data_IF_550915499411
#
_entry.id   IF_550915499411
#
_cell.length_a   1.000
_cell.length_b   1.000
_cell.length_c   1.000
_cell.angle_alpha   90.00
_cell.angle_beta   90.00
_cell.angle_gamma   90.00
#
_symmetry.space_group_name_H-M   'P 1'
#
loop_
_entity.id
_entity.type
_entity.pdbx_description
1 polymer ?
#
# COMPACT_ATOMS: atom_id res chain seq x y z
N UNK A 1 -18.13 1.99 -0.54
CA UNK A 1 -18.15 2.34 -1.98
C UNK A 1 -18.27 4.24 -2.37
N UNK A 2 -17.42 4.37 -3.39
CA UNK A 2 -17.81 6.10 -3.27
C UNK A 2 -19.35 6.36 -3.73
N UNK A 3 -19.92 7.71 -3.55
CA UNK A 3 -20.95 8.18 -4.17
C UNK A 3 -21.25 8.21 -5.52
N UNK A 4 -21.95 7.99 -6.10
CA UNK A 4 -22.54 8.61 -7.29
C UNK A 4 -22.24 9.64 -8.01
N UNK A 5 -21.51 9.94 -9.03
CA UNK A 5 -21.02 11.35 -9.71
C UNK A 5 -21.89 11.73 -10.26
N UNK A 6 -22.15 13.44 -10.04
CA UNK A 6 -22.86 13.84 -10.86
C UNK A 6 -22.69 14.18 -12.26
N UNK A 7 -23.47 15.04 -12.97
CA UNK A 7 -22.90 15.42 -14.31
C UNK A 7 -22.12 16.19 -14.42
N UNK A 8 -22.02 17.41 -13.38
CA UNK A 8 -21.44 18.40 -12.68
C UNK A 8 -19.89 17.68 -12.78
N UNK A 9 -19.65 16.79 -11.83
CA UNK A 9 -19.06 16.30 -11.53
C UNK A 9 -18.16 15.11 -12.40
N UNK A 10 -18.43 14.84 -13.30
CA UNK A 10 -18.05 14.32 -14.17
C UNK A 10 -17.63 15.36 -15.28
N UNK A 11 -18.37 16.35 -15.40
CA UNK A 11 -17.35 17.19 -16.38
C UNK A 11 -16.06 18.17 -15.49
N UNK A 12 -15.92 18.08 -14.50
CA UNK A 12 -15.29 18.75 -13.28
C UNK A 12 -13.96 17.46 -13.41
N UNK A 13 -13.97 16.23 -13.26
CA UNK A 13 -12.92 15.25 -13.27
C UNK A 13 -12.80 15.44 -14.78
N UNK A 14 -13.41 15.41 -15.88
CA UNK A 14 -12.89 15.37 -17.21
C UNK A 14 -11.88 16.48 -17.63
N UNK A 15 -12.30 18.25 -16.55
CA UNK A 15 -11.31 18.42 -17.01
C UNK A 15 -9.66 18.66 -16.58
N UNK A 16 -10.15 17.95 -14.85
CA UNK A 16 -8.46 17.63 -14.48
C UNK A 16 -8.21 16.49 -15.08
N UNK A 17 -8.21 15.55 -15.75
CA UNK A 17 -7.99 15.02 -16.51
C UNK A 17 -7.15 15.32 -17.53
N UNK A 18 -7.48 16.24 -18.17
CA UNK A 18 -7.27 17.23 -19.37
C UNK A 18 -5.81 18.25 -18.59
N UNK A 19 -5.70 18.61 -17.57
CA UNK A 19 -4.28 19.48 -17.18
C UNK A 19 -3.96 18.13 -16.55
N UNK A 20 -3.88 16.98 -15.98
CA UNK A 20 -2.91 15.86 -15.86
C UNK A 20 -2.75 15.62 -16.76
N UNK A 21 -3.18 15.42 -18.72
CA UNK A 21 -2.55 15.34 -19.63
C UNK A 21 -1.40 16.24 -20.13
N UNK A 22 -1.72 17.94 -19.90
CA UNK A 22 -1.35 18.61 -20.27
C UNK A 22 0.34 19.24 -19.53
N UNK A 23 0.10 18.47 -18.26
CA UNK A 23 0.92 18.42 -17.68
C UNK A 23 2.28 16.99 -17.30
N UNK A 24 2.18 16.38 -17.85
CA UNK A 24 2.65 14.91 -18.40
C UNK A 24 3.11 15.73 -19.73
N UNK A 25 2.67 15.87 -20.83
CA UNK A 25 3.10 16.48 -22.04
C UNK A 25 4.11 17.41 -21.93
N UNK A 26 4.24 18.59 -21.21
CA UNK A 26 4.99 19.32 -20.95
C UNK A 26 6.20 18.77 -19.45
N UNK A 27 5.81 17.71 -19.51
CA UNK A 27 7.49 16.62 -18.68
C UNK A 27 7.99 15.82 -19.65
N UNK A 28 7.11 15.40 -20.74
CA UNK A 28 7.68 14.46 -21.79
C UNK A 28 8.83 16.02 -22.64
N UNK A 29 7.73 17.40 -23.33
CA UNK A 29 8.36 17.78 -24.19
C UNK A 29 9.85 18.49 -22.70
N UNK A 30 10.38 19.02 -21.71
CA UNK A 30 10.88 19.92 -20.81
C UNK A 30 11.90 18.67 -20.56
N UNK A 31 13.33 18.21 -20.73
CA UNK A 31 13.56 17.14 -19.72
C UNK A 31 14.34 17.81 -18.44
N UNK A 32 14.85 19.17 -18.42
CA UNK A 32 15.16 19.74 -17.35
C UNK A 32 14.02 20.19 -16.40
N UNK A 33 12.99 20.39 -16.78
CA UNK A 33 12.18 20.31 -15.60
C UNK A 33 11.24 19.00 -15.58
N UNK A 34 11.34 17.78 -16.11
CA UNK A 34 10.08 16.83 -16.06
C UNK A 34 10.38 15.91 -14.77
N UNK A 35 11.19 15.93 -13.81
CA UNK A 35 11.56 15.98 -12.73
C UNK A 35 10.18 16.67 -11.54
N UNK A 36 10.53 17.86 -11.78
CA UNK A 36 9.71 18.56 -11.09
C UNK A 36 8.38 18.45 -11.03
N UNK A 37 8.35 18.92 -12.96
CA UNK A 37 6.89 18.39 -12.87
C UNK A 37 6.32 17.53 -12.91
N UNK A 38 6.79 16.60 -12.83
CA UNK A 38 6.08 15.10 -12.31
C UNK A 38 6.09 14.80 -10.78
N UNK A 39 7.06 15.39 -9.92
CA UNK A 39 6.48 15.47 -8.55
C UNK A 39 5.78 16.35 -8.12
N UNK A 40 5.41 17.72 -8.70
CA UNK A 40 4.34 18.19 -8.32
C UNK A 40 2.71 18.10 -8.83
N UNK A 41 2.82 17.25 -10.13
CA UNK A 41 1.72 16.29 -10.75
C UNK A 41 1.33 15.40 -9.28
N UNK A 42 2.13 14.24 -8.85
CA UNK A 42 2.24 13.38 -7.87
C UNK A 42 1.46 14.26 -6.51
N UNK A 43 1.68 15.30 -6.19
CA UNK A 43 1.37 16.13 -5.34
C UNK A 43 0.32 16.34 -5.07
N UNK A 44 0.18 17.15 -6.34
CA UNK A 44 -1.47 17.70 -6.68
C UNK A 44 -2.31 16.57 -7.06
N UNK A 45 -1.89 15.37 -7.36
CA UNK A 45 -3.53 14.16 -7.45
C UNK A 45 -3.41 13.43 -5.81
N UNK A 46 -1.99 13.44 -4.93
CA UNK A 46 -2.47 13.52 -4.21
C UNK A 46 -2.74 14.11 -2.44
N UNK A 47 -3.35 15.20 -3.10
CA UNK A 47 -4.22 16.37 -2.03
C UNK A 47 -5.21 15.56 -1.69
N UNK A 48 -6.35 16.12 -0.82
CA UNK A 48 -7.40 15.99 0.00
C UNK A 48 -8.09 17.00 -0.95
N UNK A 49 -9.35 16.48 -1.32
CA UNK A 49 -10.47 17.03 -1.84
C UNK A 49 -11.20 17.35 -0.77
N UNK A 50 -11.19 19.48 -0.98
CA UNK A 50 -11.65 19.82 -0.31
C UNK A 50 -13.42 19.82 -0.33
N UNK A 51 -13.67 20.76 0.90
CA UNK A 51 -15.44 20.46 0.59
C UNK A 51 -15.94 21.28 -0.22
N UNK A 52 -15.53 21.77 -0.99
CA UNK A 52 -16.21 22.87 -2.65
C UNK A 52 -16.10 22.36 -3.67
N UNK A 53 -14.75 21.01 -3.66
CA UNK A 53 -14.32 20.20 -4.82
C UNK A 53 -15.44 18.82 -4.64
N UNK A 54 -15.64 18.29 -3.09
CA UNK A 54 -16.71 17.24 -3.01
C UNK A 54 -18.22 17.92 -3.03
N UNK A 55 -18.45 19.27 -2.93
CA UNK A 55 -20.00 19.32 -3.34
C UNK A 55 -20.03 19.35 -5.06
N UNK A 56 -18.87 19.75 -5.91
CA UNK A 56 -19.10 19.77 -7.21
C UNK A 56 -19.04 18.48 -7.61
N UNK A 57 -18.14 16.88 -6.92
CA UNK A 57 -18.19 15.82 -7.31
C UNK A 57 -19.31 14.90 -7.21
N UNK A 58 -20.05 15.17 -5.73
CA UNK A 58 -20.83 14.55 -5.44
C UNK A 58 -22.57 14.75 -4.86
N UNK A 59 -22.39 15.98 -5.01
CA UNK A 59 -23.39 16.88 -5.02
C UNK A 59 -23.56 17.02 -2.99
N UNK A 60 -24.47 18.13 -2.86
CA UNK A 60 -25.23 18.00 -1.86
C UNK A 60 -25.58 17.11 -0.56
N UNK A 61 -26.63 16.63 -1.16
CA UNK A 61 -26.63 14.88 -0.84
C UNK A 61 -25.65 13.92 -0.87
N UNK A 62 -24.69 13.87 -1.82
CA UNK A 62 -23.83 12.85 -1.64
C UNK A 62 -21.88 13.21 -0.86
N UNK A 63 -22.59 14.49 -0.37
CA UNK A 63 -21.07 14.83 0.94
C UNK A 63 -21.63 14.37 1.99
N UNK A 64 -22.66 14.28 2.33
CA UNK A 64 -23.39 14.02 3.30
C UNK A 64 -22.78 12.63 3.85
N UNK A 65 -23.30 11.49 2.65
CA UNK A 65 -22.80 10.31 3.08
C UNK A 65 -21.33 9.80 2.89
N UNK A 66 -20.56 10.94 2.55
CA UNK A 66 -19.23 10.37 2.43
C UNK A 66 -18.45 10.92 3.72
N UNK A 67 -19.55 11.59 4.94
CA UNK A 67 -18.80 11.89 6.24
C UNK A 67 -19.41 10.78 7.13
N UNK A 68 -20.08 9.87 6.58
CA UNK A 68 -20.61 8.89 7.40
C UNK A 68 -20.01 7.68 7.67
N UNK A 69 -18.99 6.60 6.65
CA UNK A 69 -18.55 6.19 6.41
C UNK A 69 -17.50 5.86 7.91
N UNK A 70 -17.79 5.12 8.81
CA UNK A 70 -16.80 5.38 10.32
C UNK A 70 -15.56 4.33 10.32
N UNK A 71 -14.89 5.11 9.38
CA UNK A 71 -13.21 3.83 8.93
C UNK A 71 -12.62 5.37 7.47
N UNK A 72 -13.23 6.15 7.12
CA UNK A 72 -13.08 6.43 5.95
C UNK A 72 -12.23 8.23 6.40
N UNK A 73 -11.06 7.63 5.87
CA UNK A 73 -9.67 8.82 6.12
C UNK A 73 -10.19 9.92 5.20
N UNK A 74 -9.38 11.49 4.99
CA UNK A 74 -9.90 11.99 3.96
C UNK A 74 -9.93 11.36 2.66
N UNK A 75 -10.63 12.05 1.55
CA UNK A 75 -11.03 11.69 0.10
C UNK A 75 -9.98 12.12 -0.41
N UNK A 76 -8.91 11.68 -1.12
CA UNK A 76 -7.48 12.12 -2.48
C UNK A 76 -8.29 12.06 -3.77
N UNK A 77 -7.18 13.33 -4.03
CA UNK A 77 -7.75 13.43 -5.86
C UNK A 77 -7.64 12.03 -6.39
N UNK A 78 -6.67 11.41 -6.60
CA UNK A 78 -6.52 10.13 -7.18
C UNK A 78 -7.62 8.70 -7.19
N UNK A 79 -8.22 9.28 -5.53
CA UNK A 79 -9.45 8.33 -5.26
C UNK A 79 -10.67 8.18 -6.00
N UNK A 80 -10.82 9.70 -6.40
CA UNK A 80 -11.97 9.87 -7.34
C UNK A 80 -11.28 9.88 -8.85
N UNK A 81 -10.28 9.81 -8.97
CA UNK A 81 -9.87 9.74 -10.73
C UNK A 81 -9.60 8.49 -11.26
N UNK A 82 -9.16 7.43 -9.98
CA UNK A 82 -9.19 6.13 -10.19
C UNK A 82 -10.23 5.84 -10.90
N UNK A 83 -11.64 5.96 -10.16
CA UNK A 83 -12.86 5.77 -10.41
C UNK A 83 -13.32 6.19 -11.24
N UNK A 84 -13.46 7.68 -12.13
CA UNK A 84 -13.73 8.17 -13.24
C UNK A 84 -12.61 7.44 -14.31
N UNK A 85 -11.78 6.37 -14.15
CA UNK A 85 -11.00 5.89 -15.30
C UNK A 85 -11.07 5.32 -15.84
N UNK A 86 -12.18 4.04 -14.33
CA UNK A 86 -13.03 2.88 -14.77
C UNK A 86 -13.95 3.43 -15.45
N UNK A 87 -14.76 4.10 -14.75
CA UNK A 87 -16.11 4.70 -15.92
C UNK A 87 -16.00 5.04 -17.09
N UNK A 88 -15.27 5.89 -17.10
CA UNK A 88 -14.57 6.58 -18.85
C UNK A 88 -12.98 6.53 -19.62
N UNK A 89 -12.48 4.95 -19.63
CA UNK A 89 -11.55 4.55 -19.90
C UNK A 89 -10.69 5.43 -21.16
N UNK A 90 -11.53 5.48 -21.86
CA UNK A 90 -11.34 7.20 -23.22
C UNK A 90 -10.15 8.35 -22.63
N UNK A 91 -10.98 8.99 -21.12
CA UNK A 91 -9.85 9.60 -21.11
C UNK A 91 -8.93 9.54 -20.13
N UNK A 92 -8.68 8.19 -19.81
CA UNK A 92 -7.80 8.05 -18.72
C UNK A 92 -6.66 7.31 -19.81
N UNK A 93 -7.06 6.77 -21.08
CA UNK A 93 -5.75 6.50 -21.90
C UNK A 93 -4.95 7.49 -22.34
N UNK A 94 -5.36 9.07 -22.87
CA UNK A 94 -4.22 9.71 -22.97
C UNK A 94 -2.94 9.84 -22.33
N UNK A 95 -3.76 9.68 -20.81
CA UNK A 95 -2.82 9.84 -19.78
C UNK A 95 -1.67 8.73 -19.26
N UNK A 96 -2.69 7.94 -19.86
CA UNK A 96 -1.61 6.37 -19.70
C UNK A 96 -0.46 6.05 -20.81
N UNK A 97 -0.70 6.59 -21.76
CA UNK A 97 -0.18 6.53 -22.51
C UNK A 97 1.13 6.91 -22.71
N UNK A 98 1.07 8.15 -22.01
CA UNK A 98 2.22 9.60 -21.43
C UNK A 98 2.86 8.65 -20.15
N UNK A 99 2.45 8.18 -19.64
CA UNK A 99 3.06 7.55 -18.24
C UNK A 99 3.74 6.80 -18.77
N UNK A 100 3.25 5.75 -19.29
CA UNK A 100 4.39 4.67 -19.95
C UNK A 100 5.12 5.27 -21.16
N UNK A 101 5.15 6.47 -21.69
CA UNK A 101 6.26 7.58 -22.19
C UNK A 101 7.43 7.60 -20.80
N UNK A 102 6.82 7.96 -19.46
CA UNK A 102 7.65 8.05 -18.82
C UNK A 102 8.00 7.49 -17.61
N UNK A 103 7.97 6.56 -17.59
CA UNK A 103 8.28 5.47 -17.29
C UNK A 103 9.33 4.97 -16.70
N UNK A 104 10.62 5.57 -16.87
CA UNK A 104 11.49 5.74 -16.40
C UNK A 104 12.29 6.36 -15.68
N UNK A 105 11.56 7.24 -15.04
CA UNK A 105 11.59 8.26 -14.48
C UNK A 105 10.84 8.48 -12.89
N UNK A 106 11.80 9.12 -11.99
CA UNK A 106 10.69 9.51 -10.64
C UNK A 106 9.23 9.76 -10.75
N UNK A 107 8.94 9.46 -10.03
CA UNK A 107 7.39 9.49 -9.62
C UNK A 107 6.23 8.66 -10.45
N UNK A 108 6.59 8.60 -11.98
CA UNK A 108 5.94 7.96 -13.11
C UNK A 108 5.23 6.48 -12.34
N UNK A 109 6.27 5.92 -11.80
CA UNK A 109 5.00 4.83 -11.16
C UNK A 109 4.17 4.95 -10.23
N UNK A 110 4.95 5.95 -9.07
CA UNK A 110 3.57 6.47 -8.29
C UNK A 110 2.39 7.06 -8.56
N UNK A 111 2.75 7.74 -9.83
CA UNK A 111 1.20 8.39 -10.61
C UNK A 111 0.61 7.46 -11.19
N UNK A 112 0.96 6.64 -11.70
CA UNK A 112 0.55 5.37 -12.48
C UNK A 112 -0.39 4.64 -11.44
N UNK A 113 0.02 4.10 -9.90
CA UNK A 113 -0.59 3.18 -8.30
C UNK A 113 -1.50 4.18 -8.47
N UNK A 114 -1.11 5.67 -7.90
CA UNK A 114 -2.51 6.23 -7.80
C UNK A 114 -3.80 6.36 -8.53
N UNK A 115 -3.39 6.94 -9.98
CA UNK A 115 -3.95 6.79 -10.74
C UNK A 115 -4.95 5.53 -11.22
N UNK A 116 -4.57 4.86 -12.31
CA UNK A 116 -4.54 3.62 -12.34
C UNK A 116 -4.91 1.83 -11.43
N UNK A 117 -4.66 2.33 -10.40
CA UNK A 117 -4.78 1.05 -9.60
C UNK A 117 -6.18 0.37 -9.81
N UNK A 118 -7.42 0.83 -10.11
CA UNK A 118 -8.31 -0.03 -10.07
C UNK A 118 -9.04 -0.25 -11.42
N UNK A 119 -8.48 0.93 -12.60
CA UNK A 119 -8.04 0.76 -13.81
C UNK A 119 -8.08 -0.88 -14.25
N UNK A 120 -6.69 -1.24 -13.82
CA UNK A 120 -5.52 -2.34 -13.61
C UNK A 120 -6.54 -3.67 -14.01
N UNK A 121 -7.43 -3.61 -12.80
CA UNK A 121 -8.16 -4.75 -12.58
C UNK A 121 -9.69 -4.87 -13.34
N UNK A 122 -10.04 -3.67 -13.91
CA UNK A 122 -11.65 -3.80 -14.82
C UNK A 122 -10.85 -3.75 -16.21
N UNK A 123 -9.76 -2.93 -16.71
CA UNK A 123 -9.45 -3.07 -18.07
C UNK A 123 -9.47 -4.90 -18.62
N UNK A 124 -9.50 -5.34 -19.67
CA UNK A 124 -9.35 -6.71 -20.42
C UNK A 124 -7.75 -6.01 -20.91
N UNK A 125 -6.94 -6.72 -20.61
CA UNK A 125 -5.46 -6.66 -21.30
C UNK A 125 -4.75 -8.12 -21.59
N UNK A 126 -4.94 -7.99 -23.16
CA UNK A 126 -4.83 -9.31 -23.55
C UNK A 126 -3.24 -9.77 -23.96
N UNK A 127 -2.53 -8.52 -23.84
CA UNK A 127 -1.12 -8.90 -23.95
C UNK A 127 -0.24 -8.88 -22.59
N UNK A 128 0.09 -10.22 -22.22
CA UNK A 128 1.07 -10.46 -20.52
C UNK A 128 1.78 -9.91 -20.49
N UNK A 129 2.76 -9.33 -21.55
CA UNK A 129 4.07 -8.65 -21.66
C UNK A 129 3.78 -6.93 -20.56
N UNK A 130 2.68 -6.81 -21.26
CA UNK A 130 1.94 -5.25 -20.64
C UNK A 130 1.42 -5.38 -19.29
N UNK A 131 0.41 -6.45 -19.32
CA UNK A 131 0.13 -6.82 -17.83
C UNK A 131 0.90 -6.68 -17.14
N UNK A 132 2.20 -7.44 -17.23
CA UNK A 132 3.03 -7.54 -16.37
C UNK A 132 4.16 -6.09 -15.50
N UNK A 133 4.38 -5.60 -16.77
CA UNK A 133 4.55 -4.34 -16.81
C UNK A 133 4.13 -3.49 -16.09
N UNK A 134 2.63 -3.44 -15.93
CA UNK A 134 1.90 -2.56 -15.52
C UNK A 134 1.77 -2.95 -14.14
N UNK A 135 1.22 -4.40 -13.76
CA UNK A 135 1.48 -4.93 -12.76
C UNK A 135 2.36 -4.26 -11.68
N UNK A 136 3.76 -4.87 -12.17
CA UNK A 136 5.27 -4.66 -11.52
C UNK A 136 5.06 -2.90 -11.08
N UNK A 137 4.78 -2.12 -11.92
CA UNK A 137 4.82 -0.49 -11.58
C UNK A 137 3.74 -0.21 -10.22
N UNK A 138 2.68 -0.99 -10.27
CA UNK A 138 1.22 -0.58 -9.61
C UNK A 138 2.10 -0.86 -8.41
N UNK A 139 2.68 -2.32 -8.19
CA UNK A 139 3.94 -2.79 -6.24
C UNK A 139 5.39 -1.93 -6.23
N UNK A 140 5.50 -1.52 -7.30
CA UNK A 140 6.62 -0.24 -7.07
C UNK A 140 5.94 0.84 -6.86
N UNK A 141 5.31 1.63 -7.79
CA UNK A 141 4.62 2.99 -7.26
C UNK A 141 3.52 2.79 -5.72
N UNK A 142 3.04 1.94 -5.25
CA UNK A 142 2.34 1.54 -4.18
C UNK A 142 3.56 1.42 -2.89
N UNK A 143 4.58 1.16 -3.07
CA UNK A 143 5.67 0.60 -2.65
C UNK A 143 6.08 2.08 -1.96
N UNK A 144 6.51 3.08 -3.12
CA UNK A 144 6.71 4.46 -2.94
C UNK A 144 6.27 5.30 -2.03
N UNK A 145 4.55 5.03 -2.37
CA UNK A 145 4.01 6.00 -1.76
C UNK A 145 3.68 5.84 -0.28
N UNK A 146 3.89 4.15 0.12
CA UNK A 146 3.26 3.87 1.46
C UNK A 146 4.62 4.27 2.05
N UNK A 147 5.81 4.15 1.84
CA UNK A 147 6.77 4.64 2.42
C UNK A 147 6.88 6.32 2.43
N UNK A 148 6.27 7.04 1.63
CA UNK A 148 5.88 8.29 2.28
C UNK A 148 5.04 8.97 3.17
N UNK A 149 3.97 7.62 3.46
CA UNK A 149 3.16 7.35 4.36
C UNK A 149 3.66 6.89 6.21
N UNK A 150 5.27 6.16 6.05
CA UNK A 150 5.59 5.74 6.86
C UNK A 150 6.57 7.17 7.75
N UNK A 151 7.00 7.55 6.50
CA UNK A 151 7.83 8.67 7.05
C UNK A 151 7.11 10.03 7.07
N UNK A 152 6.24 10.53 6.85
CA UNK A 152 5.48 11.64 7.30
C UNK A 152 4.65 11.15 8.39
N UNK A 153 4.48 9.53 8.88
CA UNK A 153 3.85 9.18 10.24
C UNK A 153 2.39 9.67 9.62
N UNK A 154 1.63 9.54 8.45
CA UNK A 154 0.07 9.76 8.09
C UNK A 154 -0.03 8.67 7.35
N UNK A 155 -1.66 8.53 7.02
CA UNK A 155 -2.36 7.21 5.80
C UNK A 155 -2.79 8.17 4.87
N UNK A 156 -2.01 8.83 4.12
CA UNK A 156 -2.91 9.44 2.99
C UNK A 156 -3.24 8.55 1.92
N UNK A 157 -2.43 7.24 2.09
CA UNK A 157 -2.52 6.36 1.03
C UNK A 157 -3.24 5.35 1.27
N UNK A 158 -4.14 5.41 2.82
CA UNK A 158 -4.89 4.53 2.74
C UNK A 158 -6.14 3.42 2.19
N UNK A 159 -6.35 4.34 1.19
CA UNK A 159 -7.82 4.05 0.52
C UNK A 159 -7.29 2.85 -0.70
N UNK A 160 -5.82 3.79 -1.23
CA UNK A 160 -5.41 2.53 -2.24
C UNK A 160 -4.64 1.37 -0.92
N UNK A 161 -4.09 1.31 -0.01
CA UNK A 161 -3.08 0.00 0.32
C UNK A 161 -5.04 -1.10 0.47
N UNK A 162 -6.39 -0.22 1.24
CA UNK A 162 -7.51 -0.64 0.98
C UNK A 162 -8.01 -1.56 0.25
N UNK A 163 -7.85 -0.91 -0.79
CA UNK A 163 -8.49 -0.90 -2.23
C UNK A 163 -7.35 -2.65 -2.69
N UNK A 164 -6.25 -2.80 -2.65
CA UNK A 164 -4.98 -3.62 -2.91
C UNK A 164 -5.23 -4.39 -1.74
N UNK A 165 -5.54 -4.54 -0.45
CA UNK A 165 -6.11 -5.35 0.61
C UNK A 165 -7.03 -6.15 -0.07
N UNK A 166 -8.29 -5.80 0.43
CA UNK A 166 -9.82 -6.21 0.39
C UNK A 166 -10.29 -5.84 -0.39
N UNK A 167 -10.17 -5.62 -1.93
CA UNK A 167 -11.14 -5.66 -3.07
C UNK A 167 -10.18 -6.38 -4.19
N UNK A 168 -8.75 -6.57 -4.07
CA UNK A 168 -7.40 -7.53 -4.62
C UNK A 168 -7.31 -8.72 -3.90
N UNK A 169 -6.67 -8.83 -3.07
CA UNK A 169 -5.64 -9.55 -2.25
C UNK A 169 -6.36 -10.93 -1.68
N UNK A 170 -7.88 -10.32 -1.29
CA UNK A 170 -8.89 -11.01 -0.54
C UNK A 170 -9.67 -11.79 -1.52
N UNK A 171 -9.76 -11.17 -2.80
CA UNK A 171 -10.55 -11.40 -3.58
C UNK A 171 -10.00 -12.36 -5.19
N UNK A 172 -10.41 -13.37 -5.02
CA UNK A 172 -9.56 -14.51 -5.61
C UNK A 172 -9.80 -14.65 -7.33
N UNK A 173 -10.62 -13.82 -7.92
CA UNK A 173 -11.07 -13.82 -9.13
C UNK A 173 -10.75 -12.22 -9.77
N UNK A 174 -10.27 -11.64 -8.66
CA UNK A 174 -9.64 -10.19 -9.14
C UNK A 174 -8.33 -10.25 -9.28
N UNK A 175 -7.63 -11.47 -7.94
CA UNK A 175 -5.91 -11.40 -7.93
C UNK A 175 -5.62 -12.37 -9.08
N UNK A 176 -6.50 -12.85 -9.94
CA UNK A 176 -5.94 -14.07 -11.10
C UNK A 176 -6.09 -12.88 -12.57
N UNK A 177 -6.23 -11.65 -12.27
CA UNK A 177 -6.10 -10.66 -13.36
C UNK A 177 -4.88 -10.39 -13.32
N UNK A 178 -4.09 -10.40 -12.51
CA UNK A 178 -2.48 -10.31 -12.50
C UNK A 178 -1.59 -11.51 -12.63
N UNK A 179 -0.12 -11.31 -13.06
CA UNK A 179 0.39 -12.49 -13.02
C UNK A 179 1.38 -13.15 -11.82
N UNK A 180 1.26 -14.48 -11.89
CA UNK A 180 1.49 -15.19 -10.68
C UNK A 180 2.69 -14.23 -9.87
N UNK A 181 3.57 -13.86 -10.47
CA UNK A 181 5.26 -12.95 -10.48
C UNK A 181 4.39 -12.27 -9.65
N UNK A 182 3.41 -11.24 -10.30
CA UNK A 182 2.80 -9.48 -9.75
C UNK A 182 2.16 -10.09 -8.18
N UNK A 183 1.52 -11.26 -8.53
CA UNK A 183 0.43 -11.51 -6.91
C UNK A 183 1.36 -11.77 -5.60
N UNK A 184 2.91 -12.10 -6.28
CA UNK A 184 3.73 -12.56 -5.30
C UNK A 184 4.36 -10.82 -4.46
N UNK A 185 4.99 -10.49 -5.55
CA UNK A 185 5.27 -9.00 -5.53
C UNK A 185 4.53 -8.10 -4.48
N UNK A 186 2.99 -8.29 -5.07
CA UNK A 186 1.65 -7.99 -4.05
C UNK A 186 1.43 -7.92 -2.90
N UNK A 187 1.74 -9.30 -2.35
CA UNK A 187 1.58 -9.96 -1.16
C UNK A 187 2.40 -9.97 -0.58
N UNK A 188 3.90 -9.17 -0.82
CA UNK A 188 4.95 -8.92 -0.11
C UNK A 188 5.22 -7.62 0.45
N UNK A 189 4.39 -6.47 -0.66
CA UNK A 189 3.97 -5.23 -0.40
C UNK A 189 3.22 -5.12 0.69
N UNK A 190 1.82 -5.99 0.30
CA UNK A 190 0.90 -6.01 1.55
C UNK A 190 1.33 -6.25 2.91
N UNK A 191 2.28 -7.27 3.29
CA UNK A 191 2.71 -7.83 4.10
C UNK A 191 3.39 -6.94 5.01
N UNK A 192 4.82 -5.73 4.11
CA UNK A 192 5.51 -4.93 4.79
C UNK A 192 4.46 -3.94 5.43
N UNK A 193 3.05 -3.59 5.11
CA UNK A 193 2.33 -2.13 5.18
C UNK A 193 1.42 -2.59 6.14
N UNK A 194 0.71 -3.91 6.25
CA UNK A 194 -0.18 -4.08 7.00
C UNK A 194 -0.47 -3.80 8.39
N UNK A 195 0.19 -3.76 9.01
CA UNK A 195 0.23 -3.21 10.45
C UNK A 195 0.25 -1.59 10.27
N UNK A 196 0.75 -0.68 9.39
CA UNK A 196 1.03 0.54 9.22
C UNK A 196 -0.46 1.11 9.22
N UNK A 197 -1.34 0.19 8.13
CA UNK A 197 -2.93 0.52 8.05
C UNK A 197 -3.39 0.18 8.93
N UNK A 198 -3.59 -0.60 9.79
CA UNK A 198 -4.28 -1.07 11.03
C UNK A 198 -5.05 -2.44 10.62
N UNK A 199 -4.68 -3.12 9.66
CA UNK A 199 -5.29 -4.01 8.82
C UNK A 199 -5.08 -5.55 9.62
N UNK A 200 -4.46 -5.78 10.99
CA UNK A 200 -4.28 -6.55 11.54
C UNK A 200 -5.55 -8.13 11.56
N UNK A 201 -6.66 -7.63 12.12
CA UNK A 201 -7.73 -8.34 12.22
C UNK A 201 -8.01 -8.98 10.77
N UNK A 202 -6.73 -8.51 9.12
CA UNK A 202 -7.67 -9.38 8.22
C UNK A 202 -6.47 -10.61 8.07
N UNK A 203 -4.95 -10.61 8.83
CA UNK A 203 -3.85 -11.73 8.53
C UNK A 203 -4.38 -13.01 8.39
N UNK A 204 -5.27 -13.49 9.31
CA UNK A 204 -6.08 -14.94 8.68
C UNK A 204 -6.24 -14.87 7.30
N UNK A 205 -7.54 -14.19 7.18
CA UNK A 205 -7.06 -14.45 5.61
C UNK A 205 -7.03 -13.87 4.41
N UNK A 206 -5.59 -12.93 4.91
CA UNK A 206 -5.11 -12.81 3.97
C UNK A 206 -3.61 -13.95 3.37
N UNK A 207 -3.44 -14.68 4.88
CA UNK A 207 -2.19 -15.96 4.85
C UNK A 207 -3.45 -16.87 4.08
N UNK A 208 -4.69 -16.88 4.01
CA UNK A 208 -5.18 -18.14 3.22
C UNK A 208 -5.04 -18.09 1.72
N UNK A 209 -4.92 -16.39 1.24
CA UNK A 209 -4.53 -16.38 -0.40
C UNK A 209 -3.18 -16.25 -0.75
N UNK A 210 -2.45 -16.57 -0.04
CA UNK A 210 -1.14 -16.33 -0.01
C UNK A 210 -0.79 -17.25 -1.26
N UNK A 211 -0.20 -16.41 -2.20
CA UNK A 211 0.11 -17.26 -3.66
C UNK A 211 1.27 -18.27 -3.16
N UNK A 212 1.55 -18.98 -4.11
CA UNK A 212 2.24 -20.43 -4.07
C UNK A 212 3.89 -19.98 -4.59
N UNK A 213 4.72 -20.01 -3.58
CA UNK A 213 5.98 -19.60 -4.13
C UNK A 213 6.91 -20.94 -4.39
N UNK A 214 7.48 -20.85 -5.72
CA UNK A 214 8.30 -21.33 -6.01
C UNK A 214 9.51 -22.52 -5.22
N UNK A 215 10.00 -21.67 -3.79
CA UNK A 215 10.36 -21.97 -3.19
C UNK A 215 10.62 -22.51 -1.48
N UNK A 216 9.06 -22.27 -1.58
CA UNK A 216 8.28 -22.59 -0.41
C UNK A 216 8.82 -23.29 0.12
N UNK A 217 9.28 -24.66 -0.72
CA UNK A 217 10.23 -25.67 0.34
C UNK A 217 11.03 -25.37 1.13
N UNK A 218 12.30 -24.43 0.89
CA UNK A 218 12.88 -23.94 1.04
C UNK A 218 12.75 -22.87 2.25
N UNK A 219 12.42 -21.70 2.19
CA UNK A 219 11.40 -20.79 2.97
C UNK A 219 10.64 -20.73 3.63
N UNK A 220 9.64 -21.77 3.40
CA UNK A 220 8.60 -21.99 4.41
C UNK A 220 7.25 -21.64 4.02
N UNK A 221 6.19 -22.20 4.14
CA UNK A 221 4.68 -21.49 4.33
C UNK A 221 4.10 -19.70 4.09
N UNK A 222 3.29 -19.42 4.22
CA UNK A 222 2.55 -18.08 3.74
C UNK A 222 2.99 -17.83 4.93
N UNK A 223 2.83 -18.51 5.98
CA UNK A 223 3.12 -17.58 7.56
C UNK A 223 4.28 -17.37 7.25
N UNK A 224 5.43 -18.51 7.02
CA UNK A 224 6.79 -17.96 7.46
C UNK A 224 7.08 -16.76 6.17
N UNK A 225 6.79 -16.91 5.00
CA UNK A 225 6.95 -15.60 3.80
C UNK A 225 6.36 -14.30 4.62
N UNK A 226 5.45 -14.16 5.15
CA UNK A 226 4.73 -12.96 5.60
C UNK A 226 5.81 -12.81 7.01
N UNK A 227 5.96 -13.73 7.29
CA UNK A 227 6.90 -13.32 8.84
C UNK A 227 8.53 -12.51 8.84
N UNK A 228 8.97 -13.39 7.24
CA UNK A 228 10.24 -12.95 7.00
C UNK A 228 10.21 -11.55 6.59
N UNK A 229 9.13 -11.13 5.86
CA UNK A 229 8.94 -9.17 5.22
C UNK A 229 9.08 -8.73 6.41
N UNK A 230 8.01 -8.80 7.45
CA UNK A 230 7.49 -8.30 8.70
C UNK A 230 9.45 -7.91 9.34
N UNK A 231 9.69 -8.61 9.47
CA UNK A 231 11.30 -9.16 10.34
C UNK A 231 11.85 -8.29 9.73
N UNK A 232 12.51 -8.15 8.42
CA UNK A 232 12.79 -7.32 7.20
C UNK A 232 12.43 -6.16 7.11
N UNK A 233 10.74 -5.60 7.77
CA UNK A 233 10.26 -4.50 7.34
C UNK A 233 10.60 -3.32 8.64
N UNK A 234 10.88 -4.00 9.62
CA UNK A 234 11.22 -3.54 11.16
C UNK A 234 12.65 -3.39 11.12
N UNK A 235 13.41 -3.68 10.46
CA UNK A 235 14.92 -3.68 10.33
C UNK A 235 15.09 -1.66 9.88
N UNK A 236 14.20 -1.81 8.61
CA UNK A 236 14.12 -0.62 7.63
C UNK A 236 13.49 0.68 8.49
N UNK A 237 12.34 0.49 9.48
CA UNK A 237 11.67 1.04 9.99
C UNK A 237 12.57 2.15 11.23
N UNK A 238 12.86 3.46 10.74
CA UNK A 238 13.38 4.73 11.25
C UNK A 238 12.50 5.50 11.92
N UNK A 239 11.27 6.00 11.88
CA UNK A 239 10.18 6.79 12.31
C UNK A 239 9.76 5.75 13.36
N UNK A 240 9.93 6.23 15.05
CA UNK A 240 9.95 5.78 16.05
C UNK A 240 8.42 5.96 16.23
N UNK A 241 7.41 6.11 16.29
CA UNK A 241 6.06 6.05 16.48
C UNK A 241 5.26 5.01 15.97
N UNK A 242 5.92 4.81 14.58
CA UNK A 242 5.82 3.91 13.94
C UNK A 242 6.09 2.73 13.80
N UNK A 243 7.73 2.35 14.19
CA UNK A 243 8.37 1.06 14.72
C UNK A 243 7.87 0.91 16.68
N UNK A 244 6.86 1.74 17.62
CA UNK A 244 6.32 1.31 18.42
C UNK A 244 5.33 0.88 17.90
N UNK A 245 4.40 1.06 17.01
CA UNK A 245 3.22 0.63 16.73
C UNK A 245 3.43 -1.11 15.83
N UNK A 246 4.35 -0.89 15.21
CA UNK A 246 3.96 -2.22 14.81
C UNK A 246 4.91 -3.17 15.88
N UNK A 247 5.36 -3.16 16.51
CA UNK A 247 5.93 -3.72 17.33
C UNK A 247 4.58 -4.04 18.58
N UNK A 248 4.31 -2.92 18.62
CA UNK A 248 2.83 -3.51 19.55
C UNK A 248 1.68 -4.50 18.57
N UNK A 249 1.31 -4.11 17.57
CA UNK A 249 0.61 -5.01 16.62
C UNK A 249 1.40 -6.35 16.08
N UNK A 250 2.35 -6.87 16.01
CA UNK A 250 2.85 -8.19 16.03
C UNK A 250 2.65 -9.23 16.97
N UNK A 251 1.95 -8.78 18.13
CA UNK A 251 1.56 -9.41 18.81
C UNK A 251 0.41 -10.37 18.32
N UNK A 252 -0.19 -10.16 17.45
CA UNK A 252 -0.89 -10.68 17.14
C UNK A 252 -0.60 -11.83 16.00
N UNK A 253 0.54 -12.32 15.65
CA UNK A 253 1.55 -13.16 15.09
C UNK A 253 1.29 -14.45 16.56
N UNK A 254 0.63 -14.46 17.41
CA UNK A 254 1.10 -15.47 18.53
C UNK A 254 0.19 -16.40 18.05
N UNK A 255 0.55 -17.80 18.55
CA UNK A 255 0.18 -19.14 17.85
C UNK A 255 -0.04 -19.18 16.77
N UNK A 256 0.82 -18.73 15.47
CA UNK A 256 0.78 -18.84 14.07
C UNK A 256 2.05 -19.94 14.09
N UNK A 257 1.88 -20.99 13.80
CA UNK A 257 2.90 -22.12 13.53
C UNK A 257 4.11 -21.58 12.02
N UNK A 258 5.42 -21.29 12.64
CA UNK A 258 6.33 -20.72 11.69
C UNK A 258 7.50 -22.10 12.02
N UNK A 259 8.37 -21.86 11.15
CA UNK A 259 9.57 -22.87 11.13
C UNK A 259 10.34 -22.69 11.85
N UNK A 260 11.36 -23.00 12.44
CA UNK A 260 11.96 -22.54 13.78
C UNK A 260 13.28 -21.42 13.07
N UNK A 261 13.78 -21.76 11.83
CA UNK A 261 14.32 -20.40 11.46
C UNK A 261 13.92 -19.27 11.10
N UNK A 262 12.61 -18.91 10.79
CA UNK A 262 11.61 -18.04 11.08
C UNK A 262 11.90 -17.66 12.17
N UNK A 263 10.95 -18.39 13.00
CA UNK A 263 10.63 -18.15 14.47
C UNK A 263 12.02 -17.26 15.00
N UNK A 264 13.20 -17.81 14.92
CA UNK A 264 14.07 -17.63 15.44
C UNK A 264 14.92 -16.17 14.79
N UNK A 265 14.74 -15.84 13.82
CA UNK A 265 14.89 -14.69 12.60
C UNK A 265 13.72 -13.53 13.41
N UNK A 266 12.98 -13.56 13.31
CA UNK A 266 11.57 -12.90 14.21
C UNK A 266 12.26 -12.38 15.74
N UNK A 267 12.65 -13.72 16.12
CA UNK A 267 13.37 -13.07 17.87
C UNK A 267 14.07 -12.37 17.57
N UNK A 268 15.15 -12.83 16.93
CA UNK A 268 16.21 -12.00 16.89
C UNK A 268 16.40 -10.64 16.37
N UNK A 269 15.58 -10.41 15.42
CA UNK A 269 15.34 -9.04 14.87
C UNK A 269 14.62 -8.04 15.94
N UNK A 270 13.50 -8.75 17.25
CA UNK A 270 12.73 -8.30 17.98
C UNK A 270 14.21 -7.81 19.25
N UNK A 271 15.14 -8.73 19.25
CA UNK A 271 15.87 -8.55 20.59
C UNK A 271 16.85 -7.52 20.08
N UNK A 272 17.03 -6.84 18.95
CA UNK A 272 18.23 -6.46 17.95
C UNK A 272 17.35 -4.49 18.64
N UNK A 273 16.17 -4.43 19.46
CA UNK A 273 15.53 -3.34 19.48
C UNK A 273 16.00 -3.12 20.98
N UNK A 274 16.26 -4.10 22.33
CA UNK A 274 15.98 -3.96 23.17
C UNK A 274 17.28 -3.77 24.17
N UNK A 275 18.62 -3.42 23.58
CA UNK A 275 19.77 -3.21 23.56
C UNK A 275 20.44 -1.62 23.66
N UNK A 276 20.62 -1.25 24.26
CA UNK A 276 21.23 0.52 24.47
C UNK A 276 22.25 0.20 23.40
N UNK A 277 22.81 0.38 22.30
CA UNK A 277 23.86 0.22 21.08
C UNK A 277 23.45 0.43 19.99
N UNK A 278 24.22 0.65 18.88
CA UNK A 278 24.34 -0.37 17.76
C UNK A 278 23.96 -1.92 17.12
N UNK A 279 23.42 -1.66 16.08
CA UNK A 279 23.49 -0.98 15.06
C UNK A 279 22.04 0.16 14.78
N UNK A 280 21.30 -0.05 15.58
CA UNK A 280 19.81 1.05 15.34
C UNK A 280 19.64 1.84 16.52
N UNK A 281 20.48 1.91 18.26
CA UNK A 281 20.58 2.82 18.87
C UNK A 281 18.91 3.21 19.37
N UNK A 282 18.10 2.05 19.76
CA UNK A 282 17.16 2.74 20.00
C UNK A 282 16.39 3.48 21.58
N UNK A 283 15.40 3.96 21.39
CA UNK A 283 14.81 4.98 22.54
C UNK A 283 14.41 4.18 23.51
N UNK A 284 14.02 4.45 24.80
CA UNK A 284 14.17 3.80 25.84
C UNK A 284 12.16 3.35 25.64
N UNK A 285 11.60 4.11 24.96
CA UNK A 285 10.19 3.77 24.51
C UNK A 285 9.98 2.26 23.48
N UNK A 286 10.74 2.64 22.58
CA UNK A 286 10.85 1.39 21.59
C UNK A 286 11.96 0.09 22.32
N UNK A 287 12.90 -0.13 22.90
CA UNK A 287 13.34 -0.71 24.04
C UNK A 287 12.05 -1.72 24.85
N UNK A 288 11.19 -0.74 25.66
CA UNK A 288 10.16 -0.90 26.24
C UNK A 288 8.91 -1.96 25.47
N UNK A 289 8.92 -1.14 24.13
CA UNK A 289 7.34 -1.98 23.28
C UNK A 289 8.32 -2.85 22.91
N UNK A 290 9.89 -3.40 22.57
CA UNK A 290 10.24 -4.87 22.32
C UNK A 290 10.33 -5.87 22.96
N UNK A 291 11.01 -5.46 24.54
CA UNK A 291 10.47 -6.35 25.91
C UNK A 291 9.19 -6.99 25.58
N UNK A 292 8.42 -6.10 25.88
CA UNK A 292 6.84 -6.40 25.73
C UNK A 292 5.98 -7.19 24.82
N UNK A 293 6.58 -7.23 23.47
CA UNK A 293 6.61 -7.57 22.56
C UNK A 293 7.16 -9.58 22.56
N UNK A 294 8.36 -9.52 23.04
CA UNK A 294 9.65 -10.44 23.28
C UNK A 294 8.64 -11.65 23.80
N UNK A 295 8.28 -10.76 24.99
CA UNK A 295 7.91 -11.95 26.37
C UNK A 295 6.61 -12.06 25.94
N UNK A 296 5.74 -11.20 25.22
CA UNK A 296 4.34 -12.08 24.78
C UNK A 296 4.29 -13.20 23.53
N UNK A 297 5.20 -12.98 22.53
CA UNK A 297 5.81 -14.04 21.70
C UNK A 297 6.45 -15.41 21.69
N UNK A 298 7.40 -14.99 22.83
CA UNK A 298 8.27 -16.17 22.88
C UNK A 298 8.30 -16.22 24.71
N UNK A 299 7.21 -16.20 25.57
CA UNK A 299 7.59 -16.29 27.10
C UNK A 299 8.40 -17.40 27.20
N UNK A 300 9.31 -16.63 28.26
CA UNK A 300 10.87 -18.27 28.52
C UNK A 300 9.46 -19.02 28.95
N UNK A 301 10.20 -20.53 29.03
CA UNK A 301 9.40 -21.66 29.15
C UNK A 301 9.95 -21.21 30.66
N UNK A 302 8.89 -21.26 31.77
CA UNK A 302 9.67 -21.10 33.20
C UNK A 302 8.19 -20.54 33.65
N UNK A 303 7.65 -21.45 34.16
CA UNK A 303 6.41 -21.73 35.30
C UNK A 303 5.67 -23.13 35.01
N UNK A 304 6.22 -23.56 34.58
CA UNK A 304 5.26 -25.46 34.49
C UNK A 304 6.41 -26.38 35.06
N UNK A 305 7.46 -25.78 36.14
CA UNK A 305 7.39 -26.99 36.87
C UNK A 305 7.44 -26.68 37.95
N UNK A 306 6.14 -27.03 38.75
CA UNK A 306 5.75 -27.04 39.90
C UNK A 306 6.08 -28.26 40.61
N UNK A 307 6.47 -28.30 42.10
CA UNK A 307 7.58 -29.23 42.96
C UNK A 307 8.96 -29.28 42.68
#
# INVERSE_FOLDING_TARGET
MLPALTARGSAYLNALAIEIEKKLQRALASAPQRRNLLQELFADVALEVDDRAKDIIFGEEGAISVAGDGYGGPICFFDVLADHFVRMPQNGKSVLDLIVQLWSQSFASNIFSLLFHKWLFEAQLDNPEVLLRYSSALVDGATNVFWIDIQTNARHFQSLFRYLLEEVALYPERLKKIPLQSQRDLFLLLSRFIFFYNSADMIESFLKQFPDFPNAFLIGGASDIFVMELADQLQKLKVEPVLIHYLSQIKVLRGLELRMTTSTRLKTSLYSFTSPGGPMYPTRAVRHAAWDTLDFLFPRLGNTLGI
#
